data_IF_533630913962
#
_entry.id   IF_533630913962
#
_cell.length_a   1.000
_cell.length_b   1.000
_cell.length_c   1.000
_cell.angle_alpha   90.00
_cell.angle_beta   90.00
_cell.angle_gamma   90.00
#
_symmetry.space_group_name_H-M   'P 1'
#
loop_
_entity.id
_entity.type
_entity.pdbx_description
1 polymer ?
#
# COMPACT_ATOMS: atom_id res chain seq x y z
N UNK A 1 -32.70 -17.60 13.84
CA UNK A 1 -32.80 -16.52 14.86
C UNK A 1 -31.60 -14.86 14.48
N UNK A 2 -32.14 -14.01 14.09
CA UNK A 2 -30.92 -13.07 13.73
C UNK A 2 -30.58 -11.99 15.04
N UNK A 3 -29.20 -12.47 15.70
CA UNK A 3 -28.34 -11.86 16.34
C UNK A 3 -27.87 -11.00 16.19
N UNK A 4 -27.83 -9.90 14.85
CA UNK A 4 -27.40 -9.30 14.63
C UNK A 4 -27.59 -7.70 15.08
N UNK A 5 -29.01 -7.76 15.29
CA UNK A 5 -29.00 -6.14 15.57
C UNK A 5 -29.26 -5.60 16.46
N UNK A 6 -29.21 -6.29 17.63
CA UNK A 6 -29.53 -5.21 19.20
C UNK A 6 -28.91 -5.70 20.26
N UNK A 7 -28.76 -5.03 21.85
CA UNK A 7 -28.16 -6.53 22.56
C UNK A 7 -29.57 -7.36 23.43
N UNK A 8 -30.45 -6.57 23.16
CA UNK A 8 -31.58 -7.38 23.28
C UNK A 8 -31.85 -8.62 22.65
N UNK A 9 -31.42 -9.32 21.30
CA UNK A 9 -31.76 -10.39 20.83
C UNK A 9 -30.48 -11.09 21.51
N UNK A 10 -29.38 -10.75 21.98
CA UNK A 10 -28.52 -11.45 22.09
C UNK A 10 -28.74 -11.81 23.29
N UNK A 11 -29.40 -11.15 24.61
CA UNK A 11 -30.39 -11.63 25.63
C UNK A 11 -31.05 -12.68 25.83
N UNK A 12 -31.75 -12.42 24.77
CA UNK A 12 -33.52 -13.43 25.05
C UNK A 12 -32.35 -14.83 24.24
N UNK A 13 -31.62 -14.84 23.22
CA UNK A 13 -31.02 -16.11 22.64
C UNK A 13 -29.83 -16.66 23.92
N UNK A 14 -29.52 -15.75 24.80
CA UNK A 14 -28.33 -16.62 25.41
C UNK A 14 -29.30 -16.87 26.64
N UNK A 15 -30.56 -16.39 27.11
CA UNK A 15 -31.37 -17.18 28.55
C UNK A 15 -32.07 -18.08 27.48
N UNK A 16 -32.54 -18.05 26.80
CA UNK A 16 -33.31 -18.87 25.95
C UNK A 16 -32.21 -20.63 25.70
N UNK A 17 -31.08 -20.27 25.38
CA UNK A 17 -30.51 -21.46 25.18
C UNK A 17 -29.90 -21.86 26.82
N UNK A 18 -29.30 -21.20 27.11
CA UNK A 18 -28.40 -21.26 27.94
C UNK A 18 -29.46 -21.54 29.55
N UNK A 19 -30.60 -21.37 29.72
CA UNK A 19 -31.59 -21.73 31.19
C UNK A 19 -30.35 -21.14 32.53
N UNK A 20 -30.62 -19.76 32.13
CA UNK A 20 -30.02 -18.49 33.48
C UNK A 20 -28.63 -18.97 33.92
N UNK A 21 -27.87 -19.58 32.70
CA UNK A 21 -26.35 -19.18 33.08
C UNK A 21 -25.77 -17.50 33.31
N UNK A 22 -26.11 -17.60 32.34
CA UNK A 22 -25.86 -15.55 32.26
C UNK A 22 -26.68 -14.72 32.97
N UNK A 23 -26.48 -14.47 33.88
CA UNK A 23 -27.46 -13.23 35.06
C UNK A 23 -27.08 -12.14 34.25
N UNK A 24 -26.35 -11.84 33.72
CA UNK A 24 -25.97 -10.48 32.99
C UNK A 24 -26.73 -10.03 31.50
N UNK A 25 -27.22 -8.95 31.45
CA UNK A 25 -27.10 -8.62 30.16
C UNK A 25 -26.95 -7.66 29.36
N UNK A 26 -26.97 -7.72 28.26
CA UNK A 26 -26.41 -6.79 27.79
C UNK A 26 -27.41 -5.79 27.09
N UNK A 27 -27.13 -4.85 27.20
CA UNK A 27 -28.18 -4.18 26.51
C UNK A 27 -28.04 -3.24 25.56
N UNK A 28 -26.69 -2.37 25.26
CA UNK A 28 -26.88 -1.76 24.24
C UNK A 28 -25.88 -1.95 23.04
N UNK A 29 -26.55 -2.23 22.19
CA UNK A 29 -26.07 -2.52 20.83
C UNK A 29 -24.85 -2.17 20.50
N UNK A 30 -24.60 -0.58 20.40
CA UNK A 30 -23.45 0.18 20.21
C UNK A 30 -22.52 0.20 20.42
N UNK A 31 -22.08 1.16 21.43
CA UNK A 31 -21.32 1.36 22.11
C UNK A 31 -20.48 0.45 23.42
N UNK A 32 -21.95 -0.03 24.11
CA UNK A 32 -21.84 -0.72 25.07
C UNK A 32 -21.84 -1.90 25.04
N UNK A 33 -21.99 -2.81 24.12
CA UNK A 33 -21.50 -4.05 23.76
C UNK A 33 -20.77 -4.82 23.53
N UNK A 34 -18.83 -3.82 23.49
CA UNK A 34 -18.07 -4.05 23.69
C UNK A 34 -17.46 -4.33 25.13
N UNK A 35 -17.55 -3.34 25.96
CA UNK A 35 -17.52 -3.70 27.15
C UNK A 35 -18.00 -4.44 28.41
N UNK A 36 -19.69 -5.12 27.72
CA UNK A 36 -19.98 -5.95 28.09
C UNK A 36 -19.37 -6.95 27.88
N UNK A 37 -19.08 -7.52 26.37
CA UNK A 37 -18.60 -8.57 26.07
C UNK A 37 -17.13 -8.57 26.87
N UNK A 38 -16.15 -7.92 27.53
CA UNK A 38 -15.25 -8.01 28.39
C UNK A 38 -15.21 -8.06 29.60
N UNK A 39 -16.36 -7.77 29.73
CA UNK A 39 -17.25 -8.43 31.63
C UNK A 39 -17.41 -9.62 31.51
N UNK A 40 -17.78 -9.99 30.56
CA UNK A 40 -18.44 -11.16 30.40
C UNK A 40 -16.92 -12.81 30.26
N UNK A 41 -15.97 -12.30 29.48
CA UNK A 41 -14.44 -12.58 29.09
C UNK A 41 -13.84 -12.65 30.67
N UNK A 42 -13.94 -11.41 31.23
CA UNK A 42 -13.36 -11.42 32.42
C UNK A 42 -13.98 -11.96 33.71
N UNK A 43 -15.46 -12.54 33.82
CA UNK A 43 -15.64 -13.24 34.48
C UNK A 43 -15.78 -14.95 34.19
N UNK A 44 -15.19 -15.44 33.09
CA UNK A 44 -14.83 -16.14 32.50
C UNK A 44 -16.59 -17.16 32.18
N UNK A 45 -17.56 -16.21 32.10
CA UNK A 45 -18.80 -16.86 31.81
C UNK A 45 -19.20 -16.93 30.17
N UNK A 46 -18.57 -16.37 29.33
CA UNK A 46 -18.81 -16.81 28.25
C UNK A 46 -17.83 -18.17 27.51
N UNK A 47 -18.21 -19.14 27.18
CA UNK A 47 -17.60 -20.03 26.01
C UNK A 47 -17.54 -19.58 24.84
N UNK A 48 -16.78 -20.46 24.14
CA UNK A 48 -16.44 -20.11 22.66
C UNK A 48 -17.49 -20.16 21.98
N UNK A 49 -18.84 -20.68 22.03
CA UNK A 49 -19.57 -20.70 21.32
C UNK A 49 -20.19 -19.48 21.25
N UNK A 50 -20.44 -19.11 22.61
CA UNK A 50 -21.34 -17.36 22.82
C UNK A 50 -20.41 -16.21 22.58
N UNK A 51 -18.89 -16.28 22.62
CA UNK A 51 -18.17 -15.37 22.13
C UNK A 51 -18.41 -15.39 20.63
N UNK A 52 -18.37 -16.70 20.00
CA UNK A 52 -18.20 -16.13 18.25
C UNK A 52 -19.35 -15.68 17.63
N UNK A 53 -20.42 -16.25 18.39
CA UNK A 53 -22.16 -15.77 18.24
C UNK A 53 -21.84 -14.08 18.36
N UNK A 54 -21.25 -13.54 19.43
CA UNK A 54 -21.26 -11.75 19.62
C UNK A 54 -20.33 -11.37 18.49
N UNK A 55 -19.29 -11.87 18.01
CA UNK A 55 -18.73 -11.39 17.29
C UNK A 55 -19.65 -11.60 15.76
N UNK A 56 -19.88 -12.96 15.39
CA UNK A 56 -21.05 -12.69 14.18
C UNK A 56 -21.78 -11.83 14.22
N UNK A 57 -22.58 -11.65 15.31
CA UNK A 57 -23.44 -10.63 15.68
C UNK A 57 -23.22 -8.51 15.09
N UNK A 58 -22.03 -8.86 15.66
CA UNK A 58 -21.37 -7.76 15.59
C UNK A 58 -20.67 -7.32 14.40
N UNK A 59 -20.60 -8.09 13.49
CA UNK A 59 -19.90 -7.92 11.82
C UNK A 59 -20.59 -8.60 10.88
N UNK A 60 -22.05 -8.95 11.11
CA UNK A 60 -22.39 -10.32 10.25
C UNK A 60 -22.61 -9.32 8.95
N UNK A 61 -22.39 -7.88 8.92
CA UNK A 61 -23.16 -6.88 7.77
C UNK A 61 -21.81 -7.02 7.01
N UNK A 62 -20.53 -7.07 8.00
CA UNK A 62 -19.48 -6.53 6.83
C UNK A 62 -18.61 -7.87 6.42
N UNK A 63 -18.90 -9.08 6.81
CA UNK A 63 -18.45 -10.30 6.67
C UNK A 63 -19.17 -11.52 6.51
N UNK A 64 -18.62 -11.63 4.82
CA UNK A 64 -19.45 -13.01 3.70
C UNK A 64 -19.13 -14.34 3.82
N UNK A 65 -19.57 -15.64 4.08
CA UNK A 65 -18.90 -16.57 4.06
C UNK A 65 -19.34 -17.00 2.15
N UNK A 66 -20.28 -16.40 1.54
CA UNK A 66 -20.69 -15.96 0.26
C UNK A 66 -19.50 -16.25 -0.56
N UNK A 67 -19.25 -16.45 -1.62
CA UNK A 67 -18.67 -15.64 -2.90
C UNK A 67 -19.21 -14.62 -3.36
N UNK A 68 -18.33 -13.65 -3.71
CA UNK A 68 -18.10 -12.46 -4.22
C UNK A 68 -17.39 -12.14 -5.19
N UNK A 69 -18.39 -11.25 -6.58
CA UNK A 69 -18.27 -10.68 -7.10
C UNK A 69 -16.40 -10.74 -7.77
N UNK A 70 -16.10 -11.25 -8.97
CA UNK A 70 -14.66 -10.96 -9.18
C UNK A 70 -13.88 -9.47 -9.00
N UNK A 71 -14.91 -7.93 -8.61
CA UNK A 71 -14.35 -7.27 -8.30
C UNK A 71 -14.71 -6.93 -7.14
N UNK A 72 -14.20 -7.47 -6.15
CA UNK A 72 -14.26 -7.67 -4.94
C UNK A 72 -12.68 -8.00 -4.32
N UNK A 73 -11.64 -7.11 -3.64
CA UNK A 73 -10.85 -7.54 -2.99
C UNK A 73 -10.71 -8.04 -1.48
N UNK A 74 -10.70 -8.87 -1.26
CA UNK A 74 -10.22 -9.31 0.45
C UNK A 74 -8.89 -8.76 1.14
N UNK A 75 -9.73 -8.77 1.90
CA UNK A 75 -9.35 -7.28 3.48
C UNK A 75 -8.93 -8.18 4.31
N UNK A 76 -9.96 -8.57 5.38
CA UNK A 76 -9.88 -9.50 6.65
C UNK A 76 -10.59 -10.57 6.44
N UNK A 77 -10.34 -11.44 7.61
CA UNK A 77 -11.14 -12.66 8.03
C UNK A 77 -11.92 -12.69 9.68
N UNK A 78 -12.26 -13.03 9.87
CA UNK A 78 -13.08 -13.20 11.08
C UNK A 78 -12.61 -14.65 11.60
N UNK A 79 -12.84 -14.62 12.79
CA UNK A 79 -12.36 -16.32 13.70
C UNK A 79 -13.17 -17.86 12.39
N UNK A 80 -14.35 -16.96 12.21
CA UNK A 80 -15.47 -18.29 11.66
C UNK A 80 -15.47 -18.50 9.93
N UNK A 81 -14.35 -17.60 9.73
CA UNK A 81 -14.20 -17.39 8.09
C UNK A 81 -14.81 -16.58 7.10
N UNK A 82 -15.26 -15.81 7.72
CA UNK A 82 -16.26 -14.80 7.02
C UNK A 82 -15.35 -13.69 6.90
N UNK A 83 -15.32 -13.24 5.64
CA UNK A 83 -14.46 -12.33 4.78
C UNK A 83 -14.94 -10.77 4.31
N UNK A 84 -14.30 -9.88 4.45
CA UNK A 84 -14.81 -8.73 4.40
C UNK A 84 -13.78 -8.30 3.23
N UNK A 85 -14.56 -7.01 2.31
CA UNK A 85 -14.36 -7.27 1.32
C UNK A 85 -13.95 -5.23 0.85
N UNK A 86 -12.99 -5.02 0.14
CA UNK A 86 -13.29 -3.50 -0.55
C UNK A 86 -13.92 -3.69 -1.78
N UNK A 87 -14.37 -2.76 -2.34
CA UNK A 87 -15.50 -2.79 -3.75
C UNK A 87 -14.42 -2.31 -4.78
N UNK A 88 -13.44 -2.77 -5.79
CA UNK A 88 -12.70 -2.50 -6.27
C UNK A 88 -13.35 -0.99 -7.72
N UNK A 89 -13.01 -0.18 -7.11
CA UNK A 89 -13.93 1.53 -8.28
C UNK A 89 -13.06 1.51 -10.01
N UNK A 90 -13.15 0.87 -10.49
CA UNK A 90 -13.17 0.85 -11.91
C UNK A 90 -13.02 2.22 -12.39
N UNK A 91 -14.58 2.68 -11.79
CA UNK A 91 -14.93 4.30 -11.90
C UNK A 91 -13.62 5.23 -11.47
N UNK A 92 -12.96 4.87 -10.53
CA UNK A 92 -12.32 5.88 -10.05
C UNK A 92 -12.72 6.89 -8.97
N UNK A 93 -13.65 6.71 -8.41
CA UNK A 93 -14.27 7.69 -8.04
C UNK A 93 -13.91 7.91 -6.50
N UNK A 94 -13.24 7.14 -5.78
CA UNK A 94 -12.82 6.54 -4.87
C UNK A 94 -11.06 6.15 -5.12
N UNK A 95 -10.13 6.85 -3.85
CA UNK A 95 -9.05 6.66 -3.87
C UNK A 95 -9.01 5.05 -3.38
N UNK A 96 -7.95 4.08 -4.42
CA UNK A 96 -7.50 3.36 -4.06
C UNK A 96 -6.25 2.48 -3.56
N UNK A 97 -5.94 3.95 -2.74
CA UNK A 97 -4.59 3.47 -1.90
C UNK A 97 -4.69 2.84 -0.55
N UNK A 98 -4.30 2.23 -0.19
CA UNK A 98 -3.90 1.49 0.78
C UNK A 98 -2.74 1.76 1.89
N UNK A 99 -2.93 2.03 3.13
CA UNK A 99 -1.75 2.08 4.08
C UNK A 99 -1.85 1.22 5.30
N UNK A 100 -0.40 0.53 5.65
CA UNK A 100 -0.30 -0.09 6.72
C UNK A 100 0.53 0.66 7.70
N UNK A 101 0.12 0.53 8.83
CA UNK A 101 0.94 1.12 9.75
C UNK A 101 0.87 -0.16 11.17
N UNK A 102 2.47 -0.18 12.16
CA UNK A 102 2.77 -1.11 12.59
C UNK A 102 4.03 -1.19 13.10
N UNK A 103 4.43 -1.75 14.67
CA UNK A 103 5.86 -2.33 14.53
C UNK A 103 6.60 -3.69 13.93
N UNK A 104 7.61 -3.60 13.84
CA UNK A 104 8.02 -4.53 12.95
C UNK A 104 7.60 -5.70 13.56
N UNK A 105 7.80 -6.80 12.86
CA UNK A 105 7.07 -8.10 12.61
C UNK A 105 5.33 -8.22 13.04
N UNK A 106 4.96 -7.28 12.78
CA UNK A 106 2.96 -7.26 13.56
C UNK A 106 2.63 -7.95 12.28
N UNK A 107 3.28 -7.92 11.23
CA UNK A 107 2.31 -8.70 9.71
C UNK A 107 1.84 -7.95 8.56
N UNK A 108 2.60 -6.54 8.70
CA UNK A 108 2.28 -5.34 7.52
C UNK A 108 2.62 -5.93 5.99
N UNK A 109 3.90 -6.47 5.88
CA UNK A 109 4.69 -6.87 4.97
C UNK A 109 3.97 -8.05 4.33
N UNK A 110 3.25 -8.80 4.95
CA UNK A 110 2.44 -10.08 4.81
C UNK A 110 1.43 -9.52 4.48
N UNK A 111 0.74 -8.89 4.82
CA UNK A 111 -0.47 -8.17 4.32
C UNK A 111 -0.64 -7.65 3.30
N UNK A 112 0.56 -6.75 2.98
CA UNK A 112 0.69 -6.61 1.24
C UNK A 112 1.08 -7.13 0.33
N UNK A 113 1.51 -8.37 1.00
CA UNK A 113 1.98 -9.53 0.36
C UNK A 113 0.71 -10.68 -0.42
N UNK A 114 -0.27 -10.60 0.58
CA UNK A 114 -1.64 -10.97 0.15
C UNK A 114 -2.65 -10.16 -0.56
N UNK A 115 -2.69 -8.92 -0.60
CA UNK A 115 -3.47 -7.98 -0.62
C UNK A 115 -2.75 -7.74 -2.16
N UNK A 116 -1.30 -7.55 -2.76
CA UNK A 116 -0.72 -7.81 -4.07
C UNK A 116 -1.39 -9.27 -4.76
N UNK A 117 -1.58 -10.34 -4.28
CA UNK A 117 -2.26 -11.57 -5.07
C UNK A 117 -3.85 -11.58 -5.35
N UNK A 118 -4.29 -10.33 -4.28
CA UNK A 118 -5.78 -10.30 -4.61
C UNK A 118 -5.76 -9.63 -5.41
N UNK A 119 -5.43 -8.15 -5.58
CA UNK A 119 -5.10 -7.40 -6.93
C UNK A 119 -4.50 -7.71 -8.17
N UNK A 120 -3.51 -8.80 -8.30
CA UNK A 120 -3.34 -9.60 -9.21
C UNK A 120 -4.75 -10.72 -10.31
N UNK A 121 -5.26 -11.03 -9.26
CA UNK A 121 -6.77 -11.83 -9.84
C UNK A 121 -7.66 -10.62 -10.83
N UNK A 122 -7.38 -9.52 -10.48
CA UNK A 122 -8.39 -8.54 -11.21
C UNK A 122 -7.63 -8.65 -12.55
N UNK A 123 -6.36 -8.88 -12.71
CA UNK A 123 -5.85 -8.35 -14.27
C UNK A 123 -5.25 -6.93 -13.94
N UNK A 124 -4.58 -6.32 -13.05
CA UNK A 124 -4.24 -5.39 -13.49
C UNK A 124 -2.68 -5.23 -13.33
N UNK A 125 -2.20 -3.95 -13.96
CA UNK A 125 -0.44 -4.09 -13.87
C UNK A 125 -0.40 -4.04 -12.23
N UNK A 126 0.65 -4.19 -11.52
CA UNK A 126 1.14 -4.64 -9.79
C UNK A 126 2.77 -3.94 -10.36
N UNK A 127 3.14 -2.97 -9.72
CA UNK A 127 4.94 -2.62 -9.55
C UNK A 127 5.14 -2.33 -8.43
N UNK A 128 6.25 -3.34 -7.99
CA UNK A 128 6.23 -3.18 -6.28
C UNK A 128 7.74 -2.75 -6.70
N UNK A 129 8.08 -1.86 -5.85
CA UNK A 129 9.23 -1.11 -5.44
C UNK A 129 9.93 -1.68 -4.17
N UNK A 130 10.94 -2.82 -4.51
CA UNK A 130 11.34 -3.31 -3.19
C UNK A 130 12.47 -2.79 -2.31
N UNK A 131 12.84 -2.06 -1.55
CA UNK A 131 14.03 -1.17 -0.56
C UNK A 131 14.97 -2.14 0.42
N UNK A 132 13.87 -3.05 0.83
CA UNK A 132 14.45 -4.22 2.23
C UNK A 132 14.72 -5.40 1.86
N UNK A 133 14.04 -5.97 0.37
CA UNK A 133 14.34 -7.42 0.55
C UNK A 133 13.37 -8.28 0.40
N UNK A 134 11.86 -7.41 0.79
CA UNK A 134 10.96 -7.82 1.44
C UNK A 134 10.17 -8.45 0.88
N UNK A 135 10.02 -8.53 -0.74
CA UNK A 135 9.46 -9.09 -1.59
C UNK A 135 10.20 -9.92 -2.46
N UNK A 136 11.39 -10.42 -2.22
CA UNK A 136 11.74 -11.40 -2.64
C UNK A 136 11.17 -12.58 -3.38
N UNK A 137 12.04 -13.15 -4.31
CA UNK A 137 10.89 -14.76 -4.16
C UNK A 137 10.68 -16.27 -3.14
N UNK A 138 11.91 -16.04 -2.55
CA UNK A 138 12.12 -16.27 -1.00
C UNK A 138 10.83 -15.77 0.42
N UNK A 139 11.16 -14.73 0.22
CA UNK A 139 9.88 -13.95 1.14
C UNK A 139 8.54 -14.08 1.06
N UNK A 140 8.38 -13.74 -0.12
CA UNK A 140 7.06 -13.80 -1.00
C UNK A 140 6.54 -15.47 -0.37
N UNK A 141 7.48 -16.24 -1.21
CA UNK A 141 7.17 -17.94 -0.96
C UNK A 141 6.63 -17.92 0.57
N UNK A 142 7.81 -17.82 1.65
CA UNK A 142 7.68 -17.73 2.99
C UNK A 142 6.45 -16.81 3.36
N UNK A 143 6.12 -15.99 3.06
CA UNK A 143 4.84 -15.13 3.76
C UNK A 143 3.50 -15.95 3.03
N UNK A 144 3.51 -16.54 1.83
CA UNK A 144 2.37 -17.13 0.85
C UNK A 144 1.91 -18.37 1.91
N UNK A 145 3.05 -18.91 2.04
CA UNK A 145 2.97 -20.37 2.53
C UNK A 145 3.09 -20.55 3.96
N UNK A 146 2.80 -19.80 5.25
CA UNK A 146 2.57 -19.92 6.58
C UNK A 146 1.47 -20.74 6.69
N UNK A 147 1.84 -21.47 7.56
CA UNK A 147 0.91 -23.09 8.34
C UNK A 147 0.31 -23.25 6.54
N UNK A 148 0.76 -23.40 5.30
CA UNK A 148 0.04 -24.50 4.01
C UNK A 148 0.46 -26.16 4.32
N UNK A 149 -0.28 -26.67 3.61
CA UNK A 149 0.15 -27.97 3.48
C UNK A 149 1.51 -28.18 2.11
N UNK A 150 2.66 -29.13 1.98
CA UNK A 150 3.22 -29.13 0.97
C UNK A 150 2.55 -28.88 -0.15
N UNK A 151 1.30 -29.65 -0.81
CA UNK A 151 0.63 -29.01 -1.96
C UNK A 151 0.26 -27.65 -2.44
N UNK A 152 0.18 -26.97 -0.79
CA UNK A 152 -0.20 -25.39 -1.42
C UNK A 152 1.02 -24.87 -1.87
N UNK A 153 1.95 -25.36 -1.19
CA UNK A 153 3.42 -24.54 -1.15
C UNK A 153 4.06 -24.89 -2.55
N UNK A 154 3.69 -26.12 -3.19
CA UNK A 154 3.92 -25.77 -4.81
C UNK A 154 2.87 -24.61 -5.74
N UNK A 155 2.03 -25.05 -5.09
CA UNK A 155 0.81 -24.33 -6.04
C UNK A 155 1.45 -22.84 -5.82
N UNK A 156 1.63 -22.08 -4.65
CA UNK A 156 2.69 -20.84 -4.23
C UNK A 156 3.71 -20.40 -4.88
N UNK A 157 4.53 -21.74 -5.27
CA UNK A 157 6.05 -21.58 -6.14
C UNK A 157 5.05 -21.44 -7.80
N UNK A 158 4.58 -22.10 -8.30
CA UNK A 158 3.81 -21.74 -9.38
C UNK A 158 3.53 -20.55 -9.28
N UNK A 159 2.48 -20.43 -8.63
CA UNK A 159 1.82 -18.99 -8.78
C UNK A 159 2.82 -18.06 -8.66
N UNK A 160 4.10 -18.01 -8.11
CA UNK A 160 5.16 -17.15 -8.11
C UNK A 160 5.50 -17.06 -9.40
N UNK A 161 6.43 -18.14 -9.88
CA UNK A 161 6.66 -18.56 -11.74
C UNK A 161 6.14 -17.91 -12.20
N UNK A 162 4.70 -18.06 -12.46
CA UNK A 162 3.88 -17.67 -13.74
C UNK A 162 3.37 -16.37 -13.42
N UNK A 163 3.49 -15.70 -12.14
CA UNK A 163 2.74 -14.01 -12.22
C UNK A 163 3.50 -13.11 -11.93
N UNK A 164 4.91 -13.32 -11.51
CA UNK A 164 5.74 -12.07 -10.81
C UNK A 164 6.97 -12.83 -11.66
N UNK A 165 7.81 -11.18 -12.02
CA UNK A 165 8.50 -11.07 -12.89
C UNK A 165 9.94 -10.14 -11.82
N UNK A 166 10.94 -10.17 -11.20
CA UNK A 166 11.62 -10.05 -10.92
C UNK A 166 12.75 -9.13 -11.47
N UNK A 167 13.14 -8.14 -11.24
CA UNK A 167 14.15 -7.45 -11.82
C UNK A 167 14.88 -6.44 -10.79
N UNK A 168 16.41 -7.02 -10.83
CA UNK A 168 17.48 -6.93 -10.04
C UNK A 168 18.39 -5.26 -10.67
N UNK A 169 18.45 -4.38 -10.08
CA UNK A 169 19.18 -3.03 -10.85
C UNK A 169 20.45 -3.26 -10.89
N UNK A 170 21.10 -4.05 -10.08
CA UNK A 170 22.79 -4.40 -10.54
C UNK A 170 23.00 -4.65 -11.43
N UNK A 171 22.05 -6.02 -11.83
CA UNK A 171 22.21 -6.87 -12.72
C UNK A 171 21.42 -6.80 -14.01
N UNK A 172 20.24 -5.86 -13.90
CA UNK A 172 19.18 -6.17 -15.40
C UNK A 172 19.35 -4.65 -15.69
N UNK A 173 20.06 -3.49 -14.64
CA UNK A 173 20.18 -1.97 -14.87
C UNK A 173 18.93 -1.32 -14.48
N UNK A 174 18.60 0.29 -14.88
CA UNK A 174 17.35 0.51 -14.47
C UNK A 174 16.46 -0.16 -15.51
N UNK A 175 15.00 -0.19 -15.01
CA UNK A 175 14.06 -1.10 -15.63
C UNK A 175 13.54 -0.28 -17.06
N UNK A 176 13.67 0.98 -17.02
CA UNK A 176 13.02 2.11 -18.06
C UNK A 176 14.26 2.97 -18.14
N UNK A 177 13.55 4.11 -19.60
CA UNK A 177 14.15 5.65 -19.45
C UNK A 177 12.93 6.01 -18.72
N UNK A 178 13.71 7.15 -18.02
CA UNK A 178 12.72 7.69 -17.16
C UNK A 178 12.13 8.52 -17.60
N UNK A 179 12.78 9.22 -18.69
CA UNK A 179 12.23 10.22 -19.95
C UNK A 179 11.13 9.98 -20.88
N UNK A 180 10.95 8.48 -20.92
CA UNK A 180 10.37 8.31 -22.30
C UNK A 180 8.65 8.34 -21.40
N UNK A 181 8.16 9.52 -21.12
CA UNK A 181 6.68 9.69 -20.75
C UNK A 181 5.56 9.71 -21.55
N UNK A 182 5.74 9.58 -22.90
CA UNK A 182 4.55 9.12 -23.77
C UNK A 182 4.65 10.28 -24.27
N UNK A 183 3.69 10.79 -25.42
CA UNK A 183 3.68 12.14 -26.41
C UNK A 183 3.11 13.01 -25.49
N UNK A 184 3.85 14.12 -25.53
CA UNK A 184 3.55 15.59 -24.88
C UNK A 184 3.64 16.60 -25.74
N UNK A 185 2.48 17.01 -26.04
CA UNK A 185 2.27 18.03 -27.26
C UNK A 185 2.96 19.53 -26.98
N UNK A 186 3.85 19.86 -26.17
CA UNK A 186 4.49 20.96 -26.11
C UNK A 186 5.68 20.96 -25.23
N UNK A 187 6.63 21.14 -25.76
CA UNK A 187 7.89 21.21 -25.28
C UNK A 187 7.97 21.72 -23.67
N UNK A 188 7.02 22.71 -23.34
CA UNK A 188 7.43 23.17 -22.14
C UNK A 188 6.78 22.39 -21.41
N UNK A 189 5.79 21.97 -21.52
CA UNK A 189 5.35 20.78 -20.71
C UNK A 189 6.20 19.68 -20.77
N UNK A 190 6.89 19.03 -21.08
CA UNK A 190 8.12 18.01 -21.57
C UNK A 190 9.58 18.83 -20.43
N UNK A 191 9.48 19.32 -20.36
CA UNK A 191 10.53 20.31 -19.72
C UNK A 191 9.93 20.22 -18.27
N UNK A 192 9.03 20.71 -17.73
CA UNK A 192 8.27 20.58 -16.49
C UNK A 192 8.29 19.28 -15.95
N UNK A 193 7.63 18.06 -16.75
CA UNK A 193 7.99 16.82 -16.28
C UNK A 193 8.99 16.17 -15.99
N UNK A 194 9.86 16.27 -16.72
CA UNK A 194 11.75 16.38 -16.63
C UNK A 194 11.93 16.96 -15.48
N UNK A 195 12.10 18.45 -14.71
CA UNK A 195 12.22 19.03 -13.94
C UNK A 195 11.67 18.19 -12.34
N UNK A 196 10.65 17.96 -12.48
CA UNK A 196 9.51 17.22 -11.56
C UNK A 196 10.19 16.29 -11.20
N UNK A 197 10.69 15.29 -12.21
CA UNK A 197 11.35 13.52 -12.07
C UNK A 197 12.93 14.55 -11.27
N UNK A 198 13.84 14.69 -11.98
CA UNK A 198 14.91 15.00 -11.44
C UNK A 198 14.81 15.79 -9.70
N UNK A 199 13.59 16.35 -9.84
CA UNK A 199 13.53 17.34 -8.34
C UNK A 199 13.05 16.41 -7.29
N UNK A 200 12.05 15.44 -7.96
CA UNK A 200 11.46 14.32 -6.87
C UNK A 200 11.94 13.53 -5.92
N UNK A 201 13.66 13.32 -5.58
CA UNK A 201 14.42 13.40 -4.43
C UNK A 201 14.77 14.37 -3.91
N UNK A 202 15.08 15.92 -4.71
CA UNK A 202 16.00 16.90 -4.16
C UNK A 202 14.99 18.33 -4.18
N UNK A 203 13.76 18.27 -3.22
CA UNK A 203 12.96 19.14 -3.10
C UNK A 203 13.30 20.41 -2.23
N UNK A 204 14.42 20.64 -1.88
CA UNK A 204 15.26 21.69 -1.19
C UNK A 204 16.18 22.95 -2.45
N UNK A 205 15.79 22.48 -3.63
CA UNK A 205 16.33 22.89 -4.57
C UNK A 205 16.69 24.95 -4.24
N UNK A 206 17.44 25.66 -4.49
CA UNK A 206 17.80 26.80 -4.67
C UNK A 206 17.67 27.11 -5.95
N UNK A 207 17.24 28.60 -6.16
CA UNK A 207 16.62 29.45 -6.93
C UNK A 207 17.59 29.39 -8.44
N UNK A 208 19.15 29.12 -8.12
CA UNK A 208 20.32 29.29 -8.73
C UNK A 208 20.62 27.53 -9.36
N UNK A 209 20.07 27.13 -8.45
CA UNK A 209 20.15 25.27 -8.57
C UNK A 209 18.98 25.33 -10.06
N UNK A 210 17.90 25.53 -9.68
CA UNK A 210 17.13 25.02 -10.01
C UNK A 210 16.87 25.83 -11.79
N UNK A 211 17.20 26.85 -11.36
CA UNK A 211 17.92 27.57 -13.29
C UNK A 211 18.94 27.07 -13.98
N UNK A 212 19.65 26.19 -13.28
CA UNK A 212 20.87 25.37 -13.81
C UNK A 212 20.66 24.23 -14.22
N UNK A 213 19.43 23.68 -13.78
CA UNK A 213 18.73 22.34 -13.69
C UNK A 213 17.61 23.04 -15.19
N UNK A 214 17.14 23.54 -15.25
CA UNK A 214 15.65 24.17 -16.39
C UNK A 214 16.85 24.31 -17.36
N UNK A 215 17.99 25.11 -17.73
CA UNK A 215 18.91 25.17 -18.79
C UNK A 215 19.42 23.98 -19.45
N UNK A 216 19.65 22.86 -18.57
CA UNK A 216 20.56 21.53 -19.01
C UNK A 216 19.31 21.28 -19.38
N UNK A 217 17.77 20.75 -18.75
CA UNK A 217 16.81 20.06 -19.56
C UNK A 217 16.56 20.73 -20.88
N UNK A 218 16.39 22.05 -20.71
CA UNK A 218 15.95 23.11 -22.04
C UNK A 218 16.62 22.14 -23.14
N UNK A 219 18.20 22.56 -23.24
CA UNK A 219 19.50 22.32 -23.71
C UNK A 219 19.06 20.80 -24.25
N UNK A 220 19.09 19.88 -23.44
CA UNK A 220 18.92 18.44 -24.45
C UNK A 220 17.38 17.85 -24.88
N UNK A 221 16.63 19.18 -24.38
CA UNK A 221 14.89 19.08 -24.98
C UNK A 221 15.54 19.30 -26.48
N UNK A 222 15.76 20.82 -26.46
CA UNK A 222 16.21 21.20 -28.26
C UNK A 222 16.91 20.51 -28.69
N UNK A 223 18.19 19.66 -28.39
CA UNK A 223 18.78 18.79 -28.92
C UNK A 223 17.93 17.35 -29.62
N UNK A 224 17.00 17.30 -28.49
CA UNK A 224 16.46 15.73 -28.86
C UNK A 224 17.48 14.72 -28.29
N UNK A 225 18.41 15.05 -27.73
CA UNK A 225 18.82 13.85 -26.73
C UNK A 225 18.17 13.35 -24.80
N UNK A 226 17.24 13.53 -24.93
CA UNK A 226 16.27 13.28 -24.13
C UNK A 226 16.95 12.00 -23.03
N UNK A 227 17.45 11.93 -22.53
CA UNK A 227 17.79 10.71 -21.77
C UNK A 227 19.01 11.27 -20.41
N UNK A 228 18.93 10.45 -19.37
CA UNK A 228 19.32 11.05 -18.12
C UNK A 228 20.81 11.15 -18.21
N UNK A 229 21.63 9.83 -19.07
CA UNK A 229 23.05 10.29 -19.06
C UNK A 229 23.65 11.79 -20.10
N UNK A 230 22.60 12.08 -20.76
CA UNK A 230 22.72 13.33 -21.53
C UNK A 230 22.77 14.56 -20.73
N UNK A 231 22.01 14.69 -19.72
CA UNK A 231 21.47 15.19 -18.50
C UNK A 231 22.27 15.10 -17.65
N UNK A 232 23.10 14.23 -17.48
CA UNK A 232 24.34 14.29 -16.16
C UNK A 232 25.54 14.86 -16.96
N UNK A 233 25.67 14.72 -18.37
CA UNK A 233 27.09 15.29 -19.14
C UNK A 233 26.76 16.67 -19.11
N UNK A 234 25.46 17.32 -19.33
CA UNK A 234 24.94 18.43 -19.53
C UNK A 234 25.14 19.52 -17.84
N UNK A 235 24.99 18.40 -16.70
CA UNK A 235 25.21 19.41 -15.68
C UNK A 235 27.00 19.24 -15.11
N UNK A 236 27.54 18.49 -15.71
CA UNK A 236 29.06 18.07 -15.28
C UNK A 236 30.20 19.10 -15.90
N UNK A 237 29.39 19.75 -17.11
CA UNK A 237 30.33 20.48 -18.08
C UNK A 237 30.83 21.34 -17.10
N UNK A 238 31.86 21.96 -17.87
CA UNK A 238 32.91 23.03 -17.45
C UNK A 238 32.33 24.04 -16.85
N UNK A 239 31.42 24.35 -17.03
CA UNK A 239 30.52 26.07 -17.22
C UNK A 239 30.07 26.08 -16.40
N UNK A 240 29.41 24.80 -15.42
CA UNK A 240 28.57 24.68 -14.27
C UNK A 240 29.30 24.50 -13.21
N UNK A 241 29.33 25.70 -12.09
CA UNK A 241 30.27 25.31 -10.56
C UNK A 241 29.54 24.24 -10.16
N UNK A 242 30.15 23.12 -10.14
CA UNK A 242 30.30 21.82 -9.26
C UNK A 242 29.36 22.13 -7.49
N UNK A 243 29.57 22.54 -7.34
CA UNK A 243 28.98 22.85 -5.70
C UNK A 243 27.34 23.55 -5.88
N UNK A 244 27.20 23.98 -6.92
CA UNK A 244 25.53 23.75 -7.17
C UNK A 244 24.64 23.27 -8.05
N UNK A 245 25.72 21.79 -8.20
CA UNK A 245 24.91 20.13 -8.59
C UNK A 245 25.35 19.15 -8.23
N UNK A 246 26.36 19.46 -7.04
CA UNK A 246 26.72 18.21 -6.80
C UNK A 246 25.66 17.27 -5.91
N UNK A 247 24.62 17.72 -5.10
CA UNK A 247 23.91 16.00 -5.01
C UNK A 247 23.03 16.16 -5.57
N UNK A 248 22.88 16.48 -6.88
CA UNK A 248 21.88 16.05 -8.14
C UNK A 248 22.97 15.34 -8.94
N UNK A 249 24.13 15.00 -9.46
CA UNK A 249 25.03 14.69 -10.26
C UNK A 249 25.37 13.29 -9.61
N UNK A 250 25.58 13.30 -8.24
CA UNK A 250 25.50 12.49 -7.40
C UNK A 250 24.45 11.26 -7.44
N UNK A 251 23.69 11.66 -7.47
CA UNK A 251 22.03 10.93 -7.80
C UNK A 251 21.94 10.57 -9.61
N UNK A 252 22.39 11.40 -9.93
CA UNK A 252 22.40 11.20 -12.01
C UNK A 252 23.43 10.21 -12.41
N UNK A 253 24.40 10.13 -11.09
CA UNK A 253 25.60 9.23 -11.51
C UNK A 253 25.64 7.40 -11.45
N UNK A 254 24.18 7.28 -11.14
CA UNK A 254 23.59 6.03 -11.25
C UNK A 254 23.32 5.85 -12.86
N UNK A 255 22.60 6.63 -13.51
CA UNK A 255 22.41 6.37 -14.94
C UNK A 255 23.66 6.42 -15.34
N UNK A 256 25.09 6.17 -15.32
CA UNK A 256 26.43 5.85 -15.59
C UNK A 256 26.85 4.96 -15.53
N UNK A 257 26.42 4.49 -13.93
CA UNK A 257 27.05 3.23 -13.49
C UNK A 257 26.20 2.21 -13.92
N UNK A 258 24.76 2.48 -14.10
CA UNK A 258 23.81 1.57 -14.66
C UNK A 258 23.08 1.52 -15.72
N UNK A 259 23.60 0.60 -16.27
CA UNK A 259 22.98 0.95 -17.83
C UNK A 259 20.87 0.79 -17.70
N UNK A 260 20.76 2.23 -18.36
CA UNK A 260 19.43 2.25 -18.86
C UNK A 260 18.77 1.93 -19.81
N UNK A 261 17.53 1.32 -19.42
CA UNK A 261 16.69 0.28 -20.79
C UNK A 261 16.15 1.45 -21.37
N UNK A 262 16.23 1.20 -22.94
CA UNK A 262 15.74 1.82 -23.73
C UNK A 262 14.08 1.24 -24.30
N UNK A 263 13.70 1.22 -23.35
CA UNK A 263 12.14 1.04 -23.55
C UNK A 263 11.47 1.87 -21.85
N UNK A 264 9.80 2.18 -22.44
CA UNK A 264 9.14 2.92 -21.47
C UNK A 264 8.39 1.97 -20.47
N UNK A 265 7.65 2.73 -19.79
CA UNK A 265 6.72 1.67 -18.59
C UNK A 265 5.58 0.64 -19.36
N UNK A 266 5.26 1.15 -20.34
CA UNK A 266 4.34 0.34 -21.43
C UNK A 266 4.63 -0.98 -21.81
N UNK A 267 5.75 -0.59 -22.22
CA UNK A 267 6.69 -1.99 -22.55
C UNK A 267 7.50 -3.04 -21.81
N UNK A 268 7.74 -2.37 -20.45
CA UNK A 268 7.84 -2.77 -19.11
C UNK A 268 6.83 -4.21 -18.65
N UNK A 269 5.52 -2.99 -18.88
CA UNK A 269 4.54 -3.88 -18.71
C UNK A 269 3.70 -4.71 -19.17
N UNK A 270 3.92 -4.84 -20.69
CA UNK A 270 3.01 -5.77 -21.72
C UNK A 270 5.06 -6.71 -21.83
N UNK A 271 5.64 -6.98 -21.79
CA UNK A 271 6.77 -7.79 -21.48
C UNK A 271 7.10 -8.75 -20.45
N UNK A 272 6.48 -7.90 -19.05
CA UNK A 272 6.72 -8.66 -17.78
C UNK A 272 5.40 -9.67 -17.95
N UNK A 273 5.65 -10.37 -16.49
CA UNK A 273 3.71 -11.03 -16.16
C UNK A 273 2.94 -10.02 -15.25
N UNK A 274 1.98 -10.07 -14.46
CA UNK A 274 1.34 -9.34 -13.85
C UNK A 274 1.85 -8.71 -12.79
N UNK A 275 3.15 -8.82 -12.26
CA UNK A 275 3.56 -8.44 -10.94
C UNK A 275 5.14 -8.12 -11.00
N UNK A 276 5.49 -7.02 -11.78
CA UNK A 276 6.56 -6.43 -11.42
C UNK A 276 7.44 -5.91 -10.02
N UNK A 277 8.13 -7.16 -9.72
CA UNK A 277 9.08 -6.50 -8.45
C UNK A 277 10.50 -5.97 -8.70
N UNK A 278 10.74 -4.94 -8.94
CA UNK A 278 11.95 -3.81 -8.95
C UNK A 278 13.09 -3.84 -7.67
N UNK A 279 13.68 -4.13 -7.56
CA UNK A 279 14.58 -4.65 -6.50
C UNK A 279 15.66 -3.71 -6.18
N UNK A 280 15.79 -2.54 -5.28
CA UNK A 280 16.64 -1.59 -5.54
C UNK A 280 17.15 -1.15 -3.80
N UNK A 281 18.20 -2.38 -3.28
CA UNK A 281 18.75 -2.31 -2.47
C UNK A 281 20.04 -1.93 -2.27
N UNK A 282 20.30 -2.50 -3.71
CA UNK A 282 21.68 -2.36 -3.95
C UNK A 282 22.31 -0.90 -4.12
N UNK A 283 21.30 -0.01 -5.18
CA UNK A 283 21.25 1.00 -4.65
C UNK A 283 21.22 2.17 -3.77
N UNK A 284 20.70 1.51 -2.39
CA UNK A 284 20.10 2.45 -1.69
C UNK A 284 21.61 2.56 -0.76
N UNK A 285 22.66 1.35 -1.24
CA UNK A 285 23.88 1.86 -0.10
C UNK A 285 24.84 3.06 -0.44
N UNK A 286 24.66 2.86 -1.73
CA UNK A 286 25.22 4.21 -2.51
C UNK A 286 24.71 5.54 -2.64
N UNK A 287 23.88 5.59 -2.47
CA UNK A 287 22.81 6.91 -1.64
C UNK A 287 21.91 7.29 -3.07
N UNK A 288 21.35 6.23 -3.34
CA UNK A 288 20.14 6.10 -4.49
C UNK A 288 18.65 6.29 -3.83
N UNK A 289 18.60 6.50 -2.70
CA UNK A 289 16.84 6.91 -2.07
C UNK A 289 16.69 7.38 -3.33
N UNK A 290 17.23 8.46 -3.86
CA UNK A 290 16.79 9.01 -5.08
C UNK A 290 15.85 8.47 -6.02
N UNK A 291 16.40 7.59 -6.66
CA UNK A 291 16.11 6.84 -7.67
C UNK A 291 15.05 6.64 -7.77
N UNK A 292 14.05 5.96 -6.40
CA UNK A 292 12.99 5.54 -6.58
C UNK A 292 11.90 6.40 -6.51
N UNK A 293 12.70 7.81 -5.38
CA UNK A 293 11.61 9.00 -6.20
C UNK A 293 11.13 9.33 -7.73
N UNK A 294 12.82 9.18 -8.39
CA UNK A 294 12.43 9.82 -9.72
C UNK A 294 11.62 8.35 -10.66
N UNK A 295 12.11 7.43 -10.32
CA UNK A 295 11.14 6.74 -11.08
C UNK A 295 9.53 6.26 -10.58
N UNK A 296 9.42 6.63 -9.33
CA UNK A 296 7.38 7.05 -9.08
C UNK A 296 7.28 8.44 -9.75
N UNK A 297 8.20 8.92 -10.07
CA UNK A 297 7.73 10.26 -10.28
C UNK A 297 7.05 10.01 -12.11
N UNK A 298 8.45 9.52 -12.41
CA UNK A 298 8.35 9.25 -13.99
C UNK A 298 6.81 8.21 -14.15
N UNK A 299 6.70 7.16 -13.52
CA UNK A 299 6.00 6.13 -13.87
C UNK A 299 4.57 6.93 -13.19
N UNK A 300 4.43 7.87 -12.24
CA UNK A 300 3.05 8.84 -12.39
C UNK A 300 2.60 9.60 -13.65
N UNK A 301 3.55 10.47 -14.52
CA UNK A 301 3.51 10.68 -15.26
C UNK A 301 3.41 10.36 -16.38
N UNK A 302 3.89 8.98 -16.75
CA UNK A 302 3.48 7.63 -17.94
C UNK A 302 1.96 7.71 -17.52
N UNK A 303 1.79 7.57 -16.40
CA UNK A 303 0.46 6.85 -16.14
C UNK A 303 -0.62 8.04 -16.40
N UNK A 304 -0.07 9.19 -15.98
CA UNK A 304 -1.15 10.33 -16.44
C UNK A 304 -1.12 10.56 -17.69
N UNK A 305 -0.40 10.34 -18.65
CA UNK A 305 -0.60 10.22 -20.36
C UNK A 305 -1.54 8.52 -20.77
N UNK A 306 -1.32 7.75 -19.95
CA UNK A 306 -1.76 6.28 -20.48
C UNK A 306 -2.90 5.58 -19.35
N UNK A 307 -3.57 6.70 -19.06
CA UNK A 307 -4.42 6.23 -17.95
C UNK A 307 -5.43 5.43 -18.28
N UNK A 308 -5.74 4.51 -19.25
CA UNK A 308 -6.60 3.68 -19.72
C UNK A 308 -6.99 2.31 -18.26
N UNK A 309 -5.58 1.49 -17.88
CA UNK A 309 -5.79 0.61 -17.20
C UNK A 309 -5.83 1.15 -15.24
N UNK A 310 -6.10 0.55 -14.28
CA UNK A 310 -5.53 0.83 -13.28
C UNK A 310 -4.51 0.41 -12.75
N UNK A 311 -3.30 1.10 -13.04
CA UNK A 311 -1.90 0.49 -11.64
C UNK A 311 -1.75 0.55 -10.41
N UNK A 312 -1.22 -0.71 -9.64
CA UNK A 312 -1.44 -0.90 -8.29
C UNK A 312 0.76 -0.52 -7.92
N UNK A 313 0.99 0.04 -7.51
CA UNK A 313 2.37 0.62 -6.41
C UNK A 313 2.38 0.09 -5.31
N UNK A 314 3.08 -0.52 -4.83
CA UNK A 314 3.45 -1.44 -3.50
C UNK A 314 4.68 -0.93 -3.23
N UNK A 315 4.96 -0.38 -2.46
CA UNK A 315 6.16 -0.02 -1.20
C UNK A 315 6.53 -0.21 0.32
N UNK A 316 7.39 -1.52 0.63
CA UNK A 316 7.39 -1.98 2.08
C UNK A 316 7.93 -0.55 2.92
N UNK A 317 7.78 -0.14 3.63
CA UNK A 317 9.04 1.21 4.36
C UNK A 317 9.08 2.35 3.63
N UNK A 318 7.55 3.06 3.92
CA UNK A 318 7.72 3.86 2.90
C UNK A 318 8.27 5.29 3.74
N UNK A 319 8.94 5.24 4.89
CA UNK A 319 9.74 6.30 5.49
C UNK A 319 11.37 6.45 4.94
N UNK A 320 11.85 5.59 3.89
CA UNK A 320 13.17 5.61 3.43
C UNK A 320 12.87 6.45 1.88
N UNK A 321 11.63 7.07 1.31
CA UNK A 321 10.89 7.44 0.70
C UNK A 321 10.79 9.19 0.99
N UNK A 322 11.14 10.45 -0.10
CA UNK A 322 11.35 11.45 0.08
C UNK A 322 9.17 12.07 0.53
N UNK A 323 9.11 12.22 1.87
CA UNK A 323 8.07 12.46 2.18
C UNK A 323 7.83 13.83 2.75
N UNK A 324 8.52 14.48 1.70
CA UNK A 324 8.14 15.85 1.57
C UNK A 324 6.60 15.97 0.98
N UNK A 325 5.68 17.13 0.67
CA UNK A 325 4.58 17.87 0.69
C UNK A 325 4.89 18.28 -0.81
N UNK A 326 6.09 18.06 -1.60
CA UNK A 326 6.86 18.76 -3.22
C UNK A 326 6.73 16.94 -3.78
N UNK A 327 7.34 15.87 -2.82
CA UNK A 327 7.57 14.62 -3.69
C UNK A 327 6.53 13.70 -3.98
N UNK A 328 7.23 13.06 -4.58
CA UNK A 328 6.71 11.67 -5.67
C UNK A 328 4.98 11.00 -4.67
N UNK A 329 5.47 10.58 -3.81
CA UNK A 329 4.66 10.03 -2.55
C UNK A 329 3.46 10.91 -2.37
N UNK A 330 3.40 12.49 -2.61
CA UNK A 330 2.98 13.25 -1.73
C UNK A 330 1.77 13.53 -2.72
N UNK A 331 2.30 13.81 -4.35
CA UNK A 331 2.06 13.84 -5.65
C UNK A 331 0.81 12.48 -5.63
N UNK A 332 1.41 11.42 -5.44
CA UNK A 332 0.16 10.23 -6.14
C UNK A 332 -0.75 9.91 -5.26
N UNK A 333 -0.37 10.64 -3.88
CA UNK A 333 -1.43 10.24 -2.47
C UNK A 333 -2.86 11.57 -3.24
N UNK A 334 -2.55 12.87 -3.65
CA UNK A 334 -3.26 13.96 -3.84
C UNK A 334 -3.92 13.56 -5.24
N UNK A 335 -3.32 13.45 -6.28
CA UNK A 335 -3.53 13.78 -7.47
C UNK A 335 -3.64 12.33 -8.60
N UNK A 336 -3.38 10.50 -7.71
CA UNK A 336 -3.33 9.93 -8.49
C UNK A 336 -4.86 9.42 -8.64
N UNK A 337 -6.21 9.58 -7.98
CA UNK A 337 -7.22 9.10 -8.58
C UNK A 337 -7.83 9.57 -10.15
N UNK A 338 -7.27 10.66 -10.48
CA UNK A 338 -7.54 10.50 -11.72
C UNK A 338 -6.70 10.34 -12.98
N UNK A 339 -5.20 9.65 -12.64
CA UNK A 339 -4.28 9.21 -13.35
C UNK A 339 -4.73 7.09 -13.23
N UNK A 340 -5.63 7.17 -11.88
CA UNK A 340 -5.98 5.48 -11.87
C UNK A 340 -4.58 4.99 -11.13
N UNK A 341 -4.32 4.98 -10.01
CA UNK A 341 -2.97 4.84 -9.60
C UNK A 341 -3.38 4.18 -7.87
N UNK A 342 -3.03 3.44 -8.17
CA UNK A 342 -3.57 2.92 -6.00
C UNK A 342 -2.15 2.68 -5.40
N UNK A 343 -1.62 3.33 -4.57
CA UNK A 343 -0.28 3.04 -3.96
C UNK A 343 -0.83 2.46 -2.49
N UNK A 344 -0.13 1.37 -2.55
CA UNK A 344 0.15 0.42 -1.24
C UNK A 344 0.91 0.74 -0.47
N UNK A 345 1.10 0.67 0.74
CA UNK A 345 1.87 1.19 1.52
C UNK A 345 1.72 1.03 3.01
N UNK A 346 3.82 0.45 3.62
CA UNK A 346 3.45 0.14 4.85
C UNK A 346 4.46 1.26 5.77
N UNK A 347 4.10 1.38 6.62
CA UNK A 347 5.09 2.12 7.87
C UNK A 347 5.22 1.66 9.11
N UNK A 348 6.59 1.84 9.99
CA UNK A 348 6.45 1.05 11.35
C UNK A 348 6.41 2.64 12.06
N UNK A 349 5.93 4.02 11.98
CA UNK A 349 5.83 5.08 12.18
C UNK A 349 5.24 5.93 11.47
N UNK A 350 4.45 6.62 12.31
CA UNK A 350 3.71 8.00 11.56
C UNK A 350 4.47 9.49 11.78
N UNK A 351 4.85 9.74 9.98
CA UNK A 351 5.42 10.84 10.03
C UNK A 351 5.21 11.88 11.11
N UNK A 352 6.79 12.59 11.62
CA UNK A 352 6.38 13.66 12.05
C UNK A 352 5.42 15.10 11.78
N UNK A 353 5.57 14.98 10.51
CA UNK A 353 4.69 16.47 9.97
C UNK A 353 3.56 16.13 9.75
N UNK A 354 3.16 17.32 10.28
CA UNK A 354 1.26 17.19 10.43
C UNK A 354 0.82 17.05 9.12
N UNK A 355 1.32 17.88 8.00
CA UNK A 355 0.72 17.73 6.15
C UNK A 355 1.10 16.54 5.60
N UNK A 356 2.13 15.65 6.11
CA UNK A 356 2.24 14.75 5.64
C UNK A 356 1.29 13.79 6.14
N UNK A 357 0.74 14.10 7.27
CA UNK A 357 0.04 12.62 7.91
C UNK A 357 -1.62 12.99 7.52
N UNK A 358 -2.02 14.50 6.56
CA UNK A 358 -2.99 14.65 6.52
C UNK A 358 -3.09 14.39 4.63
N UNK A 359 -1.63 14.17 4.17
CA UNK A 359 -1.85 13.48 2.40
C UNK A 359 -1.92 12.09 3.46
N UNK A 360 -1.30 10.91 3.63
CA UNK A 360 -1.82 9.73 4.02
C UNK A 360 -3.15 9.85 4.62
N UNK A 361 -3.90 10.58 4.49
CA UNK A 361 -5.01 10.76 5.46
C UNK A 361 -6.15 10.06 3.95
N UNK A 362 -5.36 10.55 2.71
CA UNK A 362 -5.98 10.47 1.62
C UNK A 362 -6.12 8.65 1.00
N UNK A 363 -5.62 7.82 2.11
CA UNK A 363 -5.65 6.30 1.62
C UNK A 363 -7.50 5.60 2.14
N UNK A 364 -7.87 4.72 1.17
CA UNK A 364 -8.87 4.73 1.33
C UNK A 364 -9.39 3.32 2.45
N UNK A 365 -8.06 2.93 2.52
CA UNK A 365 -7.60 1.55 3.53
C UNK A 365 -6.88 1.86 4.36
N UNK A 366 -7.00 2.18 5.94
CA UNK A 366 -6.05 2.25 6.78
C UNK A 366 -5.92 1.06 7.66
N UNK A 367 -5.20 0.23 7.47
CA UNK A 367 -4.66 -1.29 8.43
C UNK A 367 -3.56 -0.52 9.60
N UNK A 368 -4.10 -1.06 10.90
CA UNK A 368 -3.43 -0.75 12.24
C UNK A 368 -3.00 -2.36 12.72
N UNK A 369 -2.38 -2.54 12.59
CA UNK A 369 -1.18 -3.57 13.45
C UNK A 369 -1.02 -3.40 14.54
N UNK A 370 -0.53 -4.20 15.25
CA UNK A 370 0.41 -4.00 16.55
C UNK A 370 1.01 -2.42 16.45
N UNK A 371 0.75 -1.69 17.47
CA UNK A 371 1.83 -0.73 17.90
C UNK A 371 2.38 -0.04 19.25
N UNK A 372 3.03 0.32 19.32
CA UNK A 372 3.56 0.88 20.51
C UNK A 372 2.98 2.09 20.79
N UNK A 373 3.02 2.11 22.68
CA UNK A 373 2.06 2.67 23.53
C UNK A 373 1.77 3.82 22.87
N UNK A 374 2.97 4.91 22.43
CA UNK A 374 2.35 6.06 21.91
C UNK A 374 1.95 6.33 20.90
N UNK A 375 2.46 5.79 19.64
CA UNK A 375 1.23 5.78 18.13
C UNK A 375 -0.25 4.93 18.72
N UNK A 376 0.00 4.46 19.34
CA UNK A 376 -1.36 3.63 19.50
C UNK A 376 -2.43 4.75 20.47
N UNK A 377 -1.67 5.24 21.33
CA UNK A 377 -2.87 6.78 21.87
C UNK A 377 -3.19 7.12 20.39
N UNK A 378 -2.31 7.58 19.62
CA UNK A 378 -3.00 8.54 18.64
C UNK A 378 -4.00 7.86 18.22
N UNK A 379 -3.67 6.67 17.29
CA UNK A 379 -4.33 5.58 16.89
C UNK A 379 -6.29 5.28 17.00
N UNK A 380 -5.66 5.05 18.59
CA UNK A 380 -7.34 4.93 19.24
C UNK A 380 -8.11 5.80 19.48
N UNK A 381 -7.68 6.97 19.03
CA UNK A 381 -8.93 8.44 19.12
C UNK A 381 -9.44 8.01 18.01
N UNK A 382 -8.91 7.53 16.59
CA UNK A 382 -9.59 7.30 15.24
C UNK A 382 -10.05 6.39 15.14
N UNK A 383 -9.64 5.71 15.97
CA UNK A 383 -10.62 3.86 15.89
C UNK A 383 -12.03 4.49 16.92
N UNK A 384 -12.00 4.78 17.74
CA UNK A 384 -12.62 4.55 19.26
C UNK A 384 -12.59 3.67 19.68
N UNK A 385 -11.46 3.28 19.95
CA UNK A 385 -10.57 1.62 20.78
C UNK A 385 -10.17 1.99 22.14
N UNK A 386 -9.65 1.05 23.00
CA UNK A 386 -8.70 1.17 23.47
C UNK A 386 -7.75 1.17 23.26
N UNK A 387 -6.20 2.33 23.64
CA UNK A 387 -5.23 1.71 23.21
C UNK A 387 -4.18 0.79 23.18
N UNK A 388 -4.63 0.00 24.44
CA UNK A 388 -3.89 -1.25 24.55
C UNK A 388 -4.45 -2.43 23.97
N UNK A 389 -5.87 -2.53 23.45
CA UNK A 389 -5.70 -3.18 21.99
C UNK A 389 -4.95 -3.23 20.80
N UNK A 390 -4.71 -2.05 20.59
CA UNK A 390 -3.96 -1.67 19.75
C UNK A 390 -2.22 -2.47 19.92
N UNK A 391 -1.89 -2.27 21.12
CA UNK A 391 -0.58 -2.46 21.69
C UNK A 391 -0.42 -4.44 21.92
N UNK A 392 -1.72 -5.00 21.89
CA UNK A 392 -1.74 -6.36 22.50
C UNK A 392 -2.23 -7.20 20.80
N UNK A 393 -2.74 -6.64 19.71
CA UNK A 393 -2.57 -7.37 19.01
C UNK A 393 -1.69 -8.34 18.36
N UNK A 394 -2.04 -9.35 18.27
CA UNK A 394 -1.60 -10.86 17.72
C UNK A 394 -0.67 -10.46 15.79
N UNK A 395 0.05 -11.03 16.13
CA UNK A 395 0.71 -10.89 14.49
C UNK A 395 -0.02 -11.30 13.31
N UNK A 396 -0.24 -10.44 12.45
CA UNK A 396 -1.43 -10.66 11.33
C UNK A 396 -2.67 -9.97 11.97
N UNK A 397 -3.22 -9.49 13.06
CA UNK A 397 -4.03 -9.01 13.31
C UNK A 397 -4.08 -7.39 13.64
N UNK A 398 -5.50 -7.12 12.98
CA UNK A 398 -5.66 -5.50 12.71
C UNK A 398 -6.71 -5.49 13.02
N UNK A 399 -6.76 -4.13 12.93
CA UNK A 399 -7.95 -2.75 13.02
C UNK A 399 -7.55 -2.45 11.66
N UNK A 400 -8.76 -2.19 10.86
CA UNK A 400 -8.98 -1.75 9.79
C UNK A 400 -9.90 -0.89 9.57
N UNK A 401 -9.68 0.70 9.03
CA UNK A 401 -10.66 1.44 8.91
C UNK A 401 -10.50 2.40 7.85
N UNK A 402 -11.53 1.78 6.71
CA UNK A 402 -11.90 2.08 5.50
C UNK A 402 -13.23 2.33 4.92
N UNK A 403 -13.84 2.11 3.15
CA UNK A 403 -14.63 1.95 2.80
C UNK A 403 -14.61 0.33 2.19
N UNK A 404 -16.18 -0.45 2.99
CA UNK A 404 -16.59 -1.95 2.58
C UNK A 404 -17.50 -2.05 2.21
N UNK A 405 -17.52 -3.08 1.57
CA UNK A 405 -19.18 -3.87 1.12
C UNK A 405 -19.67 -4.66 2.49
N UNK A 406 -21.34 -3.63 2.37
CA UNK A 406 -22.23 -4.23 3.36
C UNK A 406 -23.21 -5.05 2.63
N UNK A 407 -23.42 -6.23 3.18
CA UNK A 407 -24.32 -6.60 1.99
C UNK A 407 -25.68 -6.22 2.44
N UNK A 408 -26.18 -6.15 3.86
CA UNK A 408 -27.29 -5.52 4.12
C UNK A 408 -28.08 -4.52 3.01
N UNK A 409 -26.77 -3.13 3.00
CA UNK A 409 -27.28 -2.26 2.17
C UNK A 409 -26.84 -2.69 0.57
N UNK A 410 -26.17 -3.61 0.56
CA UNK A 410 -25.76 -3.69 -1.00
C UNK A 410 -24.56 -2.81 -1.38
N UNK A 411 -24.30 -1.89 -0.98
CA UNK A 411 -23.00 -0.95 -1.09
C UNK A 411 -22.00 -1.01 -0.44
N UNK A 412 -21.02 -0.14 -0.56
CA UNK A 412 -19.87 0.43 0.00
C UNK A 412 -20.00 1.23 0.80
N UNK A 413 -19.02 0.70 1.90
CA UNK A 413 -19.89 2.36 3.14
C UNK A 413 -18.43 2.02 3.91
N UNK A 414 -18.38 3.31 4.93
CA UNK A 414 -17.28 3.38 5.57
C UNK A 414 -17.73 2.65 6.63
N UNK A 415 -16.75 2.11 7.57
CA UNK A 415 -16.38 1.82 8.65
C UNK A 415 -15.15 1.19 9.27
N UNK A 416 -15.54 0.48 10.54
CA UNK A 416 -14.04 -0.20 10.72
C UNK A 416 -13.93 -1.65 10.76
N UNK A 417 -13.15 -2.30 11.17
CA UNK A 417 -13.51 -3.66 11.02
C UNK A 417 -12.13 -3.75 11.99
N UNK A 418 -12.50 -5.35 12.65
CA UNK A 418 -11.48 -6.23 13.50
C UNK A 418 -11.27 -7.39 12.90
N UNK A 419 -10.05 -8.22 12.73
CA UNK A 419 -9.76 -9.09 12.17
C UNK A 419 -8.28 -9.38 11.80
N UNK A 420 -8.09 -10.87 11.33
CA UNK A 420 -6.82 -11.30 10.61
C UNK A 420 -6.39 -10.47 9.21
N UNK A 421 -5.30 -10.37 9.04
CA UNK A 421 -5.21 -10.60 7.17
C UNK A 421 -5.83 -11.58 6.62
N UNK A 422 -6.21 -11.47 5.65
CA UNK A 422 -6.97 -12.73 4.85
C UNK A 422 -5.89 -13.29 3.56
N UNK A 423 -5.89 -14.47 3.59
CA UNK A 423 -5.14 -15.32 3.08
C UNK A 423 -5.81 -16.03 1.50
N UNK A 424 -5.02 -15.68 0.85
CA UNK A 424 -5.24 -16.39 -0.22
C UNK A 424 -4.81 -17.75 -0.84
N UNK A 425 -4.10 -18.31 0.28
CA UNK A 425 -3.38 -19.44 0.14
C UNK A 425 -3.68 -20.49 1.05
N UNK A 426 -4.47 -21.30 1.30
CA UNK A 426 -5.16 -21.83 2.24
C UNK A 426 -5.15 -23.69 1.97
N UNK A 427 -5.10 -24.27 3.25
CA UNK A 427 -5.46 -25.86 3.69
C UNK A 427 -6.16 -26.05 2.73
#
# INVERSE_FOLDING_TARGET
MCLGLNGLNVFEYLHSTKKNRYPLVVYSYHRSFRPALIALKSNQILDADVELMIQESQYSEWYSTIPVPENFIPITENRIGGVSYQVFDEKCKNNMHFFALGSSGSGKTHCLTERMVSLQKLHRPIIVFDTNESFTEEEILEKLSVGCEKSVIEGVKTYISDHITFHHIEEDGIPVDLLKLGNSSNVEDTIRKIESIVEAHNTNMGIKQQAVVHAAISDIVQKGTVDMVSLYEALTSEQIPYNLVEQLTDTLSFFVNFKENDRDWGELIEESKDIIVISTEAVRSSGGSGLIDMLLMSLYYYQQAHNEKHLSIFIDEIKTQNLSTKGSIAKILTESRKNRIGLNFATQFLPKSTQVREIMNNADIHAFFRLDDRTATSVARLLRVNPQELTLLEKGECYIKGTFYNQNKQEAIPGILHGKTYRNFRK
#
